data_IF_205196363488
#
_entry.id   IF_205196363488
#
_cell.length_a   1.000
_cell.length_b   1.000
_cell.length_c   1.000
_cell.angle_alpha   90.00
_cell.angle_beta   90.00
_cell.angle_gamma   90.00
#
_symmetry.space_group_name_H-M   'P 1'
#
loop_
_entity.id
_entity.type
_entity.pdbx_description
1 polymer ?
#
# COMPACT_ATOMS: atom_id res chain seq x y z
N UNK A 1 10.12 2.89 -7.30
CA UNK A 1 8.85 3.76 -6.96
C UNK A 1 7.41 2.84 -7.24
N UNK A 2 7.09 2.65 -6.47
CA UNK A 2 5.37 2.47 -6.95
C UNK A 2 4.32 3.21 -6.03
N UNK A 3 3.13 3.57 -7.56
CA UNK A 3 2.46 4.61 -6.63
C UNK A 3 1.15 3.76 -7.12
N UNK A 4 0.09 3.59 -5.82
CA UNK A 4 -0.92 3.19 -6.34
C UNK A 4 -2.22 4.30 -5.54
N UNK A 5 -3.17 3.91 -6.11
CA UNK A 5 -4.37 4.93 -6.52
C UNK A 5 -5.82 3.84 -6.92
N UNK A 6 -6.67 3.38 -5.87
CA UNK A 6 -7.24 2.37 -5.59
C UNK A 6 -8.45 2.77 -5.11
N UNK A 7 -9.70 2.98 -5.83
CA UNK A 7 -11.35 3.23 -5.43
C UNK A 7 -11.78 2.11 -4.74
N UNK A 8 -11.17 0.83 -4.00
CA UNK A 8 -11.36 -0.07 -3.88
C UNK A 8 -10.93 -1.41 -3.46
N UNK A 9 -10.46 -1.76 -2.29
CA UNK A 9 -9.70 -2.91 -2.32
C UNK A 9 -10.40 -4.23 -1.29
N UNK A 10 -11.14 -5.52 -1.66
CA UNK A 10 -11.44 -6.50 -0.96
C UNK A 10 -10.43 -6.88 -0.19
N UNK A 11 -10.78 -8.30 0.63
CA UNK A 11 -9.72 -9.04 1.52
C UNK A 11 -8.70 -9.85 0.45
N UNK A 12 -8.99 -10.39 -0.68
CA UNK A 12 -8.36 -11.28 -2.04
C UNK A 12 -6.95 -10.14 -2.54
N UNK A 13 -8.03 -8.83 -2.95
CA UNK A 13 -7.10 -8.34 -3.46
C UNK A 13 -6.29 -7.65 -2.92
N UNK A 14 -6.32 -8.02 -1.28
CA UNK A 14 -5.39 -7.10 -0.04
C UNK A 14 -4.22 -8.05 0.26
N UNK A 15 -4.39 -9.41 -0.25
CA UNK A 15 -3.49 -10.81 -0.29
C UNK A 15 -2.96 -10.53 -1.45
N UNK A 16 -3.12 -10.51 -2.34
CA UNK A 16 -2.22 -10.45 -3.87
C UNK A 16 -1.22 -9.21 -3.43
N UNK A 17 -1.94 -7.92 -3.32
CA UNK A 17 -1.02 -7.13 -3.02
C UNK A 17 -0.02 -6.98 -2.33
N UNK A 18 -0.06 -7.54 -1.30
CA UNK A 18 0.81 -7.81 -0.21
C UNK A 18 2.16 -8.74 -0.62
N UNK A 19 1.35 -9.82 -1.56
CA UNK A 19 2.75 -10.68 -2.25
C UNK A 19 3.45 -10.23 -3.08
N UNK A 20 2.75 -8.90 -3.80
CA UNK A 20 3.22 -7.87 -4.57
C UNK A 20 4.51 -7.06 -3.54
N UNK A 21 4.38 -6.84 -2.71
CA UNK A 21 4.58 -5.92 -1.88
C UNK A 21 5.93 -6.93 -1.15
N UNK A 22 5.78 -7.73 -1.06
CA UNK A 22 7.22 -8.94 -0.43
C UNK A 22 7.84 -8.87 -1.74
N UNK A 23 7.73 -8.91 -2.80
CA UNK A 23 8.44 -8.91 -4.17
C UNK A 23 9.60 -7.72 -4.02
N UNK A 24 9.05 -6.75 -3.62
CA UNK A 24 9.79 -5.58 -3.78
C UNK A 24 10.63 -5.22 -2.05
N UNK A 25 10.20 -6.09 -1.11
CA UNK A 25 11.64 -5.78 -0.11
C UNK A 25 13.04 -6.22 -0.48
N UNK A 26 13.55 -7.00 -1.33
CA UNK A 26 14.76 -6.93 -1.49
C UNK A 26 15.52 -6.24 -2.41
N UNK A 27 14.74 -5.27 -3.18
CA UNK A 27 14.63 -3.90 -3.84
C UNK A 27 15.41 -2.91 -3.13
N UNK A 28 16.39 -2.65 -2.99
CA UNK A 28 17.10 -1.45 -2.33
C UNK A 28 16.66 -0.14 -2.80
N UNK A 29 15.96 0.67 -2.27
CA UNK A 29 15.27 1.61 -2.29
C UNK A 29 13.89 1.95 -2.56
N UNK A 30 13.37 0.53 -2.79
CA UNK A 30 12.18 0.44 -3.01
C UNK A 30 11.29 1.26 -2.01
N UNK A 31 10.05 1.59 -2.00
CA UNK A 31 9.13 2.78 -1.88
C UNK A 31 7.71 2.59 -2.58
N UNK A 32 6.67 2.92 -2.06
CA UNK A 32 5.26 2.80 -1.91
C UNK A 32 4.29 4.04 -1.66
N UNK A 33 3.74 4.56 -2.82
CA UNK A 33 3.33 5.93 -2.65
C UNK A 33 2.02 5.50 -2.49
N UNK A 34 1.17 5.62 -1.09
CA UNK A 34 -0.09 5.10 -0.93
C UNK A 34 -1.65 6.13 -0.96
N UNK A 35 -1.86 6.54 -2.22
CA UNK A 35 -2.39 7.46 -2.44
C UNK A 35 -4.13 7.18 -2.18
N UNK A 36 -5.19 7.99 -1.29
CA UNK A 36 -6.19 7.95 -1.14
C UNK A 36 -6.79 8.79 -1.11
N UNK A 37 -8.55 9.17 -0.99
CA UNK A 37 -9.37 9.97 -1.06
C UNK A 37 -8.83 10.84 0.71
N UNK A 38 -8.93 12.20 0.35
CA UNK A 38 -8.36 12.58 2.14
C UNK A 38 -10.21 12.26 3.34
N UNK A 39 -11.38 11.62 2.37
CA UNK A 39 -12.41 11.23 3.45
C UNK A 39 -12.75 9.62 3.24
N UNK A 40 -11.85 8.93 2.64
CA UNK A 40 -11.51 7.60 3.11
C UNK A 40 -10.74 6.69 3.61
N UNK A 41 -10.97 7.14 4.93
CA UNK A 41 -10.44 6.47 6.23
C UNK A 41 -10.04 4.82 5.89
N UNK A 42 -11.10 4.12 5.68
CA UNK A 42 -10.94 2.51 5.44
C UNK A 42 -9.92 2.63 4.60
N UNK A 43 -9.80 3.30 3.22
CA UNK A 43 -8.47 2.95 1.95
C UNK A 43 -7.18 3.07 2.69
N UNK A 44 -7.14 4.24 3.87
CA UNK A 44 -6.21 4.56 4.77
C UNK A 44 -5.65 3.40 5.53
N UNK A 45 -7.00 2.90 6.07
CA UNK A 45 -6.59 1.92 7.33
C UNK A 45 -5.83 0.68 6.42
N UNK A 46 -6.08 0.66 5.51
CA UNK A 46 -5.62 -0.55 4.45
C UNK A 46 -4.23 -0.61 3.65
N UNK A 47 -4.08 0.39 3.61
CA UNK A 47 -2.33 0.71 3.21
C UNK A 47 -1.52 0.59 4.72
N UNK A 48 -1.94 1.34 5.76
CA UNK A 48 -1.24 0.98 6.85
C UNK A 48 -1.12 -0.29 7.68
N UNK A 49 -2.19 -1.10 7.69
CA UNK A 49 -2.04 -2.87 7.74
C UNK A 49 -1.00 -3.21 6.97
N UNK A 50 -1.22 -2.92 5.47
CA UNK A 50 -0.07 -3.30 4.69
C UNK A 50 1.75 -3.60 4.84
N UNK A 51 1.64 -1.78 5.11
CA UNK A 51 2.54 -1.73 5.61
C UNK A 51 3.12 -2.10 6.90
N UNK A 52 2.41 -2.52 7.84
CA UNK A 52 3.10 -3.42 8.93
C UNK A 52 3.19 -4.63 9.08
N UNK A 53 3.19 -5.23 7.41
CA UNK A 53 2.94 -6.42 7.04
C UNK A 53 4.46 -6.65 6.36
N UNK A 54 5.14 -5.40 5.78
CA UNK A 54 6.54 -5.82 5.05
C UNK A 54 7.12 -4.89 5.59
N UNK A 55 8.20 -4.99 5.21
CA UNK A 55 9.75 -4.11 5.58
C UNK A 55 9.92 -2.80 4.16
N UNK A 56 9.24 -2.74 3.14
CA UNK A 56 8.77 -1.62 1.70
C UNK A 56 8.97 -0.57 2.90
N UNK A 57 9.58 0.17 2.11
CA UNK A 57 8.93 1.64 2.52
C UNK A 57 7.65 2.65 1.99
N UNK A 58 6.54 2.59 2.93
CA UNK A 58 5.35 3.33 2.64
C UNK A 58 5.52 5.20 2.77
N UNK A 59 4.75 5.74 1.77
CA UNK A 59 4.30 7.07 2.07
C UNK A 59 3.04 7.07 1.97
N UNK A 60 2.11 7.65 2.76
CA UNK A 60 0.91 7.88 2.69
C UNK A 60 0.33 9.47 1.96
N UNK A 61 -0.14 9.81 1.08
CA UNK A 61 -0.52 10.68 0.11
C UNK A 61 -1.88 11.11 -0.03
N UNK A 62 -3.11 11.47 0.85
CA UNK A 62 -4.06 11.88 0.65
C UNK A 62 -4.45 12.98 -0.49
N UNK A 63 -5.27 13.16 -1.43
CA UNK A 63 -5.53 13.96 -2.39
C UNK A 63 -6.44 14.60 -2.46
#
# INVERSE_FOLDING_TARGET
MLVTRFEYVNTATQRELLNILKLLEPIAGAKVVWQFLEDDEDMEECGQELAQLTSVAFEFQAY
#
